data_IF_842159825078
#
_entry.id   IF_842159825078
#
_cell.length_a   1.000
_cell.length_b   1.000
_cell.length_c   1.000
_cell.angle_alpha   90.00
_cell.angle_beta   90.00
_cell.angle_gamma   90.00
#
_symmetry.space_group_name_H-M   'P 1'
#
loop_
_entity.id
_entity.type
_entity.pdbx_description
1 polymer ?
#
# COMPACT_ATOMS: atom_id res chain seq x y z
N UNK A 1 -24.20 -4.05 3.25
CA UNK A 1 -25.15 -3.72 4.48
C UNK A 1 -24.86 -2.15 4.77
N UNK A 2 -23.59 -1.46 4.35
CA UNK A 2 -22.92 -0.20 4.97
C UNK A 2 -23.77 1.02 4.03
N UNK A 3 -24.47 0.29 2.94
CA UNK A 3 -24.91 1.61 2.14
C UNK A 3 -23.20 2.29 1.12
N UNK A 4 -22.60 1.76 1.47
CA UNK A 4 -21.75 1.73 0.81
C UNK A 4 -21.15 1.89 -1.18
N UNK A 5 -20.90 3.05 -2.05
CA UNK A 5 -20.83 2.63 -3.21
C UNK A 5 -19.38 2.11 -3.64
N UNK A 6 -19.49 0.95 -3.88
CA UNK A 6 -18.33 0.59 -4.48
C UNK A 6 -17.82 0.94 -6.12
N UNK A 7 -16.97 1.67 -6.86
CA UNK A 7 -16.23 1.54 -7.92
C UNK A 7 -14.93 1.00 -8.49
N UNK A 8 -15.01 -0.17 -9.38
CA UNK A 8 -13.88 -0.70 -9.93
C UNK A 8 -13.12 0.11 -10.90
N UNK A 9 -11.95 0.18 -10.76
CA UNK A 9 -10.73 0.79 -11.67
C UNK A 9 -10.31 -0.24 -12.07
N UNK A 10 -10.05 -0.38 -13.36
CA UNK A 10 -9.29 -1.26 -14.36
C UNK A 10 -7.73 -0.61 -14.38
N UNK A 11 -6.91 -1.80 -14.18
CA UNK A 11 -5.38 -1.37 -13.96
C UNK A 11 -5.21 -1.15 -15.10
N UNK A 12 -5.34 -1.12 -16.44
CA UNK A 12 -5.12 -0.79 -17.49
C UNK A 12 -5.13 0.87 -17.52
N UNK A 13 -5.96 1.09 -16.45
CA UNK A 13 -6.10 2.86 -16.46
C UNK A 13 -4.51 3.13 -16.04
N UNK A 14 -4.34 2.51 -14.67
CA UNK A 14 -2.95 2.81 -14.36
C UNK A 14 -1.73 3.07 -15.04
N UNK A 15 -1.71 2.06 -16.15
CA UNK A 15 -0.48 1.82 -16.86
C UNK A 15 -0.86 2.77 -17.96
N UNK A 16 -2.41 3.31 -18.44
CA UNK A 16 -2.47 3.78 -19.71
C UNK A 16 -1.66 5.71 -19.26
N UNK A 17 -2.19 5.62 -17.98
CA UNK A 17 -1.40 7.19 -17.46
C UNK A 17 -0.08 7.19 -17.65
N UNK A 18 0.69 5.62 -16.82
CA UNK A 18 1.83 5.59 -16.27
C UNK A 18 2.64 5.56 -18.38
N UNK A 19 2.40 5.38 -19.09
CA UNK A 19 2.60 5.33 -20.58
C UNK A 19 2.27 6.73 -21.30
N UNK A 20 1.52 7.78 -21.07
CA UNK A 20 0.85 8.89 -21.32
C UNK A 20 2.05 9.74 -20.35
N UNK A 21 2.11 9.51 -19.80
CA UNK A 21 2.83 10.64 -18.39
C UNK A 21 1.61 11.48 -17.49
N UNK A 22 0.65 11.02 -17.33
CA UNK A 22 -0.54 11.45 -16.71
C UNK A 22 -0.10 11.34 -15.40
N UNK A 23 0.23 12.06 -15.01
CA UNK A 23 0.98 12.43 -13.70
C UNK A 23 1.68 13.21 -13.07
N UNK A 24 1.43 14.35 -12.04
CA UNK A 24 2.57 15.32 -11.57
C UNK A 24 4.07 15.19 -11.63
N UNK A 25 4.81 15.63 -13.00
CA UNK A 25 6.23 15.09 -13.04
C UNK A 25 7.11 15.83 -12.11
N UNK A 26 6.84 17.25 -11.54
CA UNK A 26 7.36 17.79 -10.39
C UNK A 26 7.46 16.74 -8.93
N UNK A 27 6.29 16.57 -8.83
CA UNK A 27 6.11 15.66 -7.38
C UNK A 27 6.40 14.59 -7.87
N UNK A 28 6.52 13.69 -8.71
CA UNK A 28 7.11 12.41 -8.66
C UNK A 28 8.65 12.49 -8.77
N UNK A 29 9.36 13.58 -9.38
CA UNK A 29 11.01 13.85 -8.58
C UNK A 29 11.02 14.10 -7.61
N UNK A 30 10.27 14.61 -6.64
CA UNK A 30 10.09 14.96 -5.06
C UNK A 30 10.02 13.19 -4.70
N UNK A 31 9.11 12.48 -4.77
CA UNK A 31 8.51 11.20 -4.43
C UNK A 31 10.14 10.50 -4.78
N UNK A 32 10.65 10.32 -5.73
CA UNK A 32 11.48 9.40 -6.11
C UNK A 32 13.07 10.39 -5.02
N UNK A 33 13.60 11.33 -4.93
CA UNK A 33 14.38 12.07 -4.12
C UNK A 33 13.95 11.65 -2.91
N UNK A 34 13.03 11.34 -2.17
CA UNK A 34 12.69 11.00 -0.73
C UNK A 34 12.22 9.29 -0.53
N UNK A 35 12.24 8.59 -1.70
CA UNK A 35 12.58 7.56 -1.60
C UNK A 35 14.18 6.85 -1.67
N UNK A 36 14.67 7.71 -2.45
CA UNK A 36 16.47 7.37 -2.45
C UNK A 36 16.86 7.63 -1.27
N UNK A 37 16.61 8.70 -0.35
CA UNK A 37 16.91 9.21 1.17
C UNK A 37 16.44 8.68 2.12
N UNK A 38 15.24 7.88 2.30
CA UNK A 38 14.82 7.46 3.10
C UNK A 38 14.13 5.90 3.37
N UNK A 39 14.04 5.46 2.46
CA UNK A 39 13.72 4.13 1.81
C UNK A 39 14.65 3.16 1.42
N UNK A 40 15.59 2.57 2.47
CA UNK A 40 17.09 2.05 2.26
C UNK A 40 16.82 0.98 1.92
N UNK A 41 17.54 0.16 0.35
CA UNK A 41 16.91 -1.30 0.10
C UNK A 41 18.10 -2.21 0.97
N UNK A 42 16.99 -2.92 1.17
CA UNK A 42 17.26 -3.98 2.33
C UNK A 42 17.91 -4.99 1.46
N UNK A 43 18.52 -6.37 2.13
CA UNK A 43 19.14 -7.55 1.42
C UNK A 43 18.12 -8.45 0.67
N UNK A 44 18.37 -8.31 -0.53
CA UNK A 44 17.66 -9.58 -1.47
C UNK A 44 18.32 -11.25 -0.99
N UNK A 45 17.44 -11.76 -0.46
CA UNK A 45 18.26 -12.95 -0.07
C UNK A 45 17.15 -13.76 -0.52
N UNK A 46 17.01 -13.42 -2.17
CA UNK A 46 16.41 -14.46 -3.19
C UNK A 46 17.57 -15.35 -3.90
N UNK A 47 17.30 -16.21 -4.70
CA UNK A 47 18.84 -17.08 -4.48
C UNK A 47 19.19 -16.60 -6.19
N UNK A 48 20.38 -16.36 -6.26
CA UNK A 48 21.19 -15.51 -7.41
C UNK A 48 20.64 -15.38 -9.11
N UNK A 49 20.17 -16.11 -9.38
CA UNK A 49 19.10 -16.67 -10.22
C UNK A 49 17.76 -15.79 -10.10
N UNK A 50 17.52 -15.14 -9.01
CA UNK A 50 16.01 -14.67 -8.74
C UNK A 50 16.31 -13.38 -8.62
N UNK A 51 17.81 -12.82 -8.03
CA UNK A 51 18.16 -11.66 -7.55
C UNK A 51 17.63 -10.67 -8.91
N UNK A 52 17.36 -9.44 -8.67
CA UNK A 52 17.07 -8.41 -9.64
C UNK A 52 18.44 -7.70 -9.80
N UNK A 53 18.79 -7.13 -11.20
CA UNK A 53 19.90 -6.24 -11.34
C UNK A 53 19.61 -5.04 -10.60
N UNK A 54 20.86 -3.76 -10.24
CA UNK A 54 20.59 -2.72 -10.01
C UNK A 54 19.80 -2.16 -10.83
N UNK A 55 19.74 -2.28 -11.93
CA UNK A 55 18.67 -1.37 -13.25
C UNK A 55 17.57 -1.81 -13.48
N UNK A 56 17.16 -3.12 -12.80
CA UNK A 56 15.62 -3.52 -12.69
C UNK A 56 14.92 -3.30 -11.68
N UNK A 57 16.16 -3.14 -10.49
CA UNK A 57 15.86 -2.67 -9.59
C UNK A 57 15.15 -1.16 -9.26
N UNK A 58 16.01 0.00 -10.04
CA UNK A 58 15.67 1.15 -10.50
C UNK A 58 14.35 1.19 -11.04
N UNK A 59 14.30 0.63 -11.80
CA UNK A 59 13.11 0.00 -12.69
C UNK A 59 11.85 0.13 -12.13
N UNK A 60 11.63 -0.58 -11.22
CA UNK A 60 10.65 -0.92 -10.29
C UNK A 60 10.19 0.02 -9.31
N UNK A 61 11.44 0.73 -8.76
CA UNK A 61 11.46 2.01 -7.91
C UNK A 61 10.12 2.85 -8.42
N UNK A 62 10.88 3.31 -9.65
CA UNK A 62 10.23 4.27 -11.13
C UNK A 62 8.48 3.72 -10.72
N UNK A 63 8.57 2.27 -11.22
CA UNK A 63 7.43 1.69 -11.41
C UNK A 63 6.35 2.13 -10.39
N UNK A 64 6.37 1.79 -9.27
CA UNK A 64 6.04 1.66 -7.98
C UNK A 64 5.52 3.04 -7.20
N UNK A 65 6.76 4.21 -7.49
CA UNK A 65 5.93 5.32 -6.88
C UNK A 65 5.21 6.19 -8.30
N UNK A 66 5.83 6.48 -9.64
CA UNK A 66 4.35 6.81 -10.30
C UNK A 66 3.14 5.96 -10.07
N UNK A 67 3.26 4.37 -9.61
CA UNK A 67 1.77 4.19 -9.51
C UNK A 67 0.95 4.46 -8.01
N UNK A 68 1.87 4.76 -7.48
CA UNK A 68 1.47 5.36 -6.19
C UNK A 68 0.68 6.95 -6.32
N UNK A 69 1.36 7.57 -7.17
CA UNK A 69 0.70 8.91 -7.50
C UNK A 69 -0.67 8.49 -8.05
N UNK A 70 -0.49 7.75 -9.54
CA UNK A 70 -1.66 7.59 -10.36
C UNK A 70 -2.69 7.22 -9.38
N UNK A 71 -2.63 6.23 -8.54
CA UNK A 71 -3.26 5.42 -7.27
C UNK A 71 -4.36 6.89 -6.57
N UNK A 72 -3.16 7.87 -6.42
CA UNK A 72 -4.03 8.65 -5.33
C UNK A 72 -4.97 9.82 -6.12
N UNK A 73 -4.40 9.86 -7.22
CA UNK A 73 -5.04 10.20 -8.24
C UNK A 73 -6.33 10.38 -8.75
N UNK A 74 -6.45 8.70 -8.43
CA UNK A 74 -7.15 8.27 -8.88
C UNK A 74 -8.80 8.35 -8.19
N UNK A 75 -8.15 8.02 -6.71
CA UNK A 75 -9.24 8.21 -5.61
C UNK A 75 -9.71 9.61 -5.46
N UNK A 76 -8.81 10.20 -5.40
CA UNK A 76 -8.87 11.89 -4.52
C UNK A 76 -8.80 12.87 -5.96
N UNK A 77 -8.60 12.99 -7.11
CA UNK A 77 -8.37 13.55 -8.07
C UNK A 77 -6.76 14.32 -7.98
N UNK A 78 -6.32 15.51 -8.97
CA UNK A 78 -5.55 16.41 -9.21
C UNK A 78 -5.72 17.19 -9.92
N UNK A 79 -6.10 18.43 -9.43
CA UNK A 79 -5.66 19.53 -10.22
C UNK A 79 -5.11 19.92 -11.32
N UNK A 80 -3.99 19.92 -10.27
CA UNK A 80 -2.43 19.89 -11.54
C UNK A 80 -2.68 18.95 -12.55
N UNK A 81 -3.20 18.18 -12.96
CA UNK A 81 -3.96 17.25 -14.09
C UNK A 81 -4.44 17.72 -15.29
N UNK A 82 -5.58 18.95 -14.69
CA UNK A 82 -5.98 19.53 -15.72
C UNK A 82 -5.16 20.28 -16.24
N UNK A 83 -4.07 21.42 -15.56
CA UNK A 83 -2.98 22.24 -15.90
C UNK A 83 -2.48 21.44 -16.51
N UNK A 84 -1.77 19.67 -17.30
CA UNK A 84 -1.30 19.08 -18.27
C UNK A 84 -2.00 19.13 -18.86
N UNK A 85 -3.30 19.18 -19.05
CA UNK A 85 -4.45 18.93 -20.69
C UNK A 85 -5.04 17.46 -20.37
N UNK A 86 -5.01 17.52 -19.19
CA UNK A 86 -5.88 16.23 -18.80
C UNK A 86 -6.74 16.44 -17.30
N UNK A 87 -8.32 17.25 -18.39
CA UNK A 87 -9.05 17.52 -17.38
C UNK A 87 -9.88 16.57 -16.22
N UNK A 88 -10.17 15.24 -17.13
CA UNK A 88 -11.02 14.03 -17.09
C UNK A 88 -10.53 13.52 -15.94
N UNK A 89 -9.46 13.46 -15.80
CA UNK A 89 -8.31 12.45 -14.91
C UNK A 89 -7.80 13.18 -13.60
N UNK A 90 -8.02 14.38 -13.98
CA UNK A 90 -7.60 15.73 -12.49
C UNK A 90 -9.17 15.37 -11.48
N UNK A 91 -10.44 14.95 -11.58
CA UNK A 91 -11.34 14.64 -11.04
C UNK A 91 -11.47 13.40 -9.76
N UNK A 92 -10.66 12.33 -10.23
CA UNK A 92 -10.72 11.91 -9.35
C UNK A 92 -12.10 11.13 -9.00
N UNK A 93 -12.12 9.69 -7.99
CA UNK A 93 -13.32 9.77 -8.05
C UNK A 93 -14.06 9.78 -6.78
N UNK A 94 -13.39 10.92 -5.61
CA UNK A 94 -13.58 11.30 -4.42
C UNK A 94 -13.96 9.98 -3.67
N UNK A 95 -12.59 9.28 -3.25
CA UNK A 95 -12.96 8.06 -2.98
C UNK A 95 -12.84 8.54 -1.21
N UNK A 96 -13.28 7.86 -0.31
CA UNK A 96 -13.08 7.78 1.09
C UNK A 96 -12.42 6.79 1.49
N UNK A 97 -12.10 5.28 0.93
CA UNK A 97 -10.90 4.44 0.88
C UNK A 97 -10.96 3.63 -0.36
N UNK A 98 -9.60 3.14 -0.31
CA UNK A 98 -9.12 2.21 -1.45
C UNK A 98 -8.92 0.53 -1.27
N UNK A 99 -8.10 0.24 -2.28
CA UNK A 99 -7.44 -0.81 -1.78
C UNK A 99 -6.97 -1.55 -3.48
N UNK A 100 -5.80 -2.30 -3.82
CA UNK A 100 -5.26 -2.85 -4.69
C UNK A 100 -5.61 -4.15 -4.87
N UNK A 101 -6.02 -4.72 -5.72
CA UNK A 101 -6.00 -6.25 -5.71
C UNK A 101 -5.13 -6.85 -6.91
N UNK A 102 -4.06 -7.25 -6.41
CA UNK A 102 -2.77 -7.92 -7.17
C UNK A 102 -2.84 -8.74 -7.64
N UNK A 103 -3.75 -9.74 -8.22
CA UNK A 103 -4.16 -11.01 -8.44
C UNK A 103 -2.85 -11.25 -9.64
N UNK A 104 -2.57 -12.64 -9.27
CA UNK A 104 -2.08 -13.41 -10.68
C UNK A 104 -1.71 -12.76 -11.97
N UNK A 105 -3.09 -12.74 -12.56
CA UNK A 105 -2.77 -11.76 -13.53
C UNK A 105 -2.07 -10.58 -13.97
N UNK A 106 -1.75 -9.74 -12.57
CA UNK A 106 -1.05 -8.56 -12.70
C UNK A 106 0.33 -9.02 -12.46
N UNK A 107 0.74 -9.40 -10.46
CA UNK A 107 1.42 -9.79 -9.81
C UNK A 107 2.62 -10.83 -10.72
N UNK A 108 2.30 -11.43 -11.88
CA UNK A 108 3.14 -12.38 -12.18
C UNK A 108 3.80 -11.31 -13.54
N UNK A 109 3.67 -9.97 -13.49
CA UNK A 109 3.66 -9.60 -14.77
C UNK A 109 4.53 -8.31 -14.37
N UNK A 110 3.52 -7.21 -13.16
CA UNK A 110 4.09 -6.03 -12.96
C UNK A 110 4.05 -5.78 -11.23
N UNK A 111 4.57 -4.84 -10.87
CA UNK A 111 4.97 -4.52 -9.52
C UNK A 111 3.30 -4.76 -8.71
N UNK A 112 3.37 -5.31 -7.78
CA UNK A 112 1.90 -5.19 -6.90
C UNK A 112 2.09 -3.19 -6.16
N UNK A 113 0.36 -3.25 -5.38
CA UNK A 113 0.33 -2.00 -5.12
C UNK A 113 0.87 -1.85 -3.78
N UNK A 114 1.68 -2.53 -2.86
CA UNK A 114 2.37 -2.69 -1.58
C UNK A 114 2.56 -0.94 -1.26
N UNK A 115 3.89 -0.94 -2.68
CA UNK A 115 4.27 0.92 -2.19
C UNK A 115 3.22 1.83 -1.85
N UNK A 116 2.47 2.04 -2.69
CA UNK A 116 0.74 2.57 -2.78
C UNK A 116 0.35 2.69 -1.19
N UNK A 117 0.31 1.13 -0.84
CA UNK A 117 -0.72 1.17 0.29
C UNK A 117 -0.03 1.17 1.30
N UNK A 118 0.91 1.03 1.62
CA UNK A 118 2.30 2.38 2.76
C UNK A 118 1.95 3.36 2.82
N UNK A 119 2.06 4.06 1.79
CA UNK A 119 2.66 5.68 1.81
C UNK A 119 1.25 6.53 2.22
N UNK A 120 -0.35 5.69 1.05
CA UNK A 120 -0.89 5.90 1.11
C UNK A 120 -2.25 5.80 2.56
N UNK A 121 -1.90 4.82 3.75
CA UNK A 121 -2.27 4.52 4.66
C UNK A 121 -1.20 4.76 5.51
N UNK A 122 -0.33 5.29 5.65
CA UNK A 122 0.64 6.12 6.83
C UNK A 122 0.33 7.61 6.47
N UNK A 123 0.48 8.28 8.14
CA UNK A 123 0.08 9.73 8.50
C UNK A 123 1.04 10.88 7.58
N UNK A 124 2.11 10.43 6.90
CA UNK A 124 3.24 11.05 6.22
C UNK A 124 3.17 10.23 4.38
N UNK A 125 4.21 11.62 3.76
CA UNK A 125 5.18 10.86 2.43
C UNK A 125 5.83 11.97 2.09
N UNK A 126 6.38 11.57 1.34
CA UNK A 126 7.80 13.27 0.65
C UNK A 126 6.90 14.18 0.84
N UNK A 127 5.84 14.95 0.81
CA UNK A 127 4.87 15.98 0.99
C UNK A 127 5.50 16.49 2.76
N UNK A 128 5.32 15.55 3.07
CA UNK A 128 5.38 15.74 5.06
C UNK A 128 3.70 15.15 5.62
N UNK A 129 3.36 15.67 6.77
CA UNK A 129 2.32 15.16 7.28
C UNK A 129 0.80 15.28 6.80
N UNK A 130 0.22 14.09 6.41
CA UNK A 130 -1.00 14.41 5.89
C UNK A 130 -1.76 13.28 6.65
N UNK A 131 -3.26 13.30 6.46
CA UNK A 131 -4.13 12.05 6.75
C UNK A 131 -4.08 10.50 6.48
N UNK A 132 -4.29 9.84 7.15
CA UNK A 132 -4.10 8.20 6.58
C UNK A 132 -5.25 8.38 5.62
N UNK A 133 -4.87 7.44 4.15
CA UNK A 133 -6.02 6.92 3.96
C UNK A 133 -6.29 5.27 4.35
N UNK A 134 -7.85 5.11 4.01
CA UNK A 134 -8.09 3.61 4.53
C UNK A 134 -7.58 2.66 2.86
N UNK A 135 -6.54 2.41 3.11
CA UNK A 135 -6.17 1.60 1.68
C UNK A 135 -5.69 0.04 2.02
N UNK A 136 -6.72 -1.03 2.02
CA UNK A 136 -6.25 -2.07 2.31
C UNK A 136 -5.78 -3.34 1.35
N UNK A 137 -4.96 -3.79 1.51
CA UNK A 137 -4.05 -4.96 1.50
C UNK A 137 -5.36 -6.09 0.27
N UNK A 138 -5.09 -6.45 -0.70
CA UNK A 138 -6.03 -7.45 -1.86
C UNK A 138 -7.18 -6.85 -1.91
N UNK A 139 -7.61 -5.83 -1.59
CA UNK A 139 -8.97 -4.64 -1.86
C UNK A 139 -9.77 -5.33 -0.91
N UNK A 140 -9.42 -5.53 -0.12
CA UNK A 140 -10.62 -6.34 1.28
C UNK A 140 -11.16 -5.29 1.98
N UNK A 141 -12.65 -4.90 1.07
CA UNK A 141 -13.50 -4.31 1.27
C UNK A 141 -13.56 -3.95 3.06
N UNK A 142 -13.95 -4.76 3.73
CA UNK A 142 -14.43 -5.46 4.66
C UNK A 142 -13.64 -4.33 6.13
N UNK A 143 -12.46 -5.14 5.78
CA UNK A 143 -10.96 -4.43 6.37
C UNK A 143 -10.68 -2.96 6.53
N UNK A 144 -11.04 -2.19 4.61
CA UNK A 144 -10.72 -1.07 4.39
C UNK A 144 -11.99 -0.15 5.37
N UNK A 145 -12.88 -0.46 5.55
CA UNK A 145 -14.21 0.16 6.83
C UNK A 145 -13.58 0.18 7.58
N UNK A 146 -13.30 -1.15 8.53
CA UNK A 146 -12.38 -1.32 9.39
C UNK A 146 -11.24 -0.13 9.91
N UNK A 147 -10.38 0.26 9.28
CA UNK A 147 -9.46 0.95 8.65
C UNK A 147 -9.66 2.31 9.11
N UNK A 148 -11.04 2.67 8.27
CA UNK A 148 -11.63 4.24 7.95
C UNK A 148 -12.21 4.71 9.13
N UNK A 149 -12.94 3.53 9.75
CA UNK A 149 -13.30 4.03 11.74
C UNK A 149 -12.02 3.68 12.22
N UNK A 150 -10.60 3.07 12.27
CA UNK A 150 -9.71 3.65 13.19
C UNK A 150 -9.28 4.69 12.74
N UNK A 151 -8.89 4.78 11.53
CA UNK A 151 -8.57 5.99 11.25
C UNK A 151 -9.16 8.01 11.70
N UNK A 152 -10.67 7.67 11.66
CA UNK A 152 -11.73 8.54 12.12
C UNK A 152 -11.31 9.12 13.67
N UNK A 153 -11.33 7.70 14.35
CA UNK A 153 -11.70 7.75 15.64
C UNK A 153 -10.03 8.22 16.35
N UNK A 154 -9.11 8.13 15.90
CA UNK A 154 -7.58 7.90 16.21
C UNK A 154 -7.28 8.90 15.97
N UNK A 155 -7.14 9.87 14.21
CA UNK A 155 -6.78 10.72 13.46
C UNK A 155 -5.12 9.81 13.04
N UNK A 156 -5.08 8.58 13.48
CA UNK A 156 -3.59 8.15 13.09
C UNK A 156 -3.95 6.92 12.08
N UNK A 157 -3.09 6.55 11.57
CA UNK A 157 -2.76 4.98 10.70
C UNK A 157 -3.69 4.20 11.43
N UNK A 158 -4.34 3.30 10.37
CA UNK A 158 -4.38 1.83 11.21
C UNK A 158 -4.01 0.93 10.25
N UNK A 159 -3.38 -0.65 10.98
CA UNK A 159 -2.85 -1.09 10.27
C UNK A 159 -3.74 -2.62 9.83
N UNK A 160 -3.72 -2.98 8.62
CA UNK A 160 -4.54 -3.94 8.11
C UNK A 160 -3.82 -4.96 8.13
N UNK A 161 -4.80 -5.96 9.41
CA UNK A 161 -4.28 -7.64 9.38
C UNK A 161 -5.59 -8.26 9.52
N UNK A 162 -4.77 -9.64 9.01
CA UNK A 162 -6.13 -10.66 8.72
C UNK A 162 -5.79 -11.62 9.94
N UNK A 163 -6.56 -11.76 10.88
CA UNK A 163 -6.74 -12.66 12.20
C UNK A 163 -6.45 -14.46 11.65
N UNK A 164 -5.22 -14.65 11.83
CA UNK A 164 -5.14 -16.09 11.00
C UNK A 164 -5.23 -17.35 11.68
N UNK A 165 -4.63 -17.21 13.40
CA UNK A 165 -5.08 -18.19 14.49
C UNK A 165 -4.38 -17.86 15.97
N UNK A 166 -4.89 -18.40 16.60
CA UNK A 166 -4.73 -18.54 18.56
C UNK A 166 -3.35 -19.28 18.21
N UNK A 167 -2.69 -18.91 19.16
CA UNK A 167 -1.40 -19.85 18.99
C UNK A 167 -1.89 -20.19 20.61
N UNK A 168 -2.18 -21.10 21.10
CA UNK A 168 -1.54 -21.82 22.70
C UNK A 168 0.12 -21.70 23.32
N UNK A 169 0.05 -21.59 24.40
CA UNK A 169 1.98 -21.91 24.66
C UNK A 169 1.88 -23.17 24.29
N UNK A 170 1.13 -24.23 24.24
CA UNK A 170 1.60 -25.78 24.08
C UNK A 170 2.39 -25.78 22.75
N UNK A 171 1.51 -24.59 21.56
CA UNK A 171 1.74 -25.09 20.37
C UNK A 171 2.65 -24.56 20.33
N UNK A 172 3.38 -23.10 20.52
CA UNK A 172 4.73 -22.88 20.72
C UNK A 172 5.32 -23.00 20.82
N UNK A 173 5.38 -23.63 22.33
CA UNK A 173 6.54 -24.43 22.78
C UNK A 173 6.72 -25.46 21.95
N UNK A 174 6.09 -26.80 21.28
CA UNK A 174 6.20 -27.47 20.44
C UNK A 174 7.00 -26.96 19.23
N UNK A 175 6.82 -26.17 18.38
CA UNK A 175 7.42 -25.76 17.36
C UNK A 175 8.63 -25.20 17.20
N UNK A 176 8.60 -24.00 18.35
CA UNK A 176 9.84 -23.23 18.37
C UNK A 176 11.05 -23.78 19.45
N UNK A 177 10.23 -24.52 20.61
CA UNK A 177 11.46 -24.70 21.65
C UNK A 177 11.15 -24.00 22.71
N UNK A 178 10.30 -22.35 22.36
CA UNK A 178 10.16 -21.22 23.40
C UNK A 178 9.06 -21.75 24.19
N UNK A 179 9.01 -21.49 25.45
CA UNK A 179 7.85 -21.18 26.18
C UNK A 179 7.37 -20.19 26.93
N UNK A 180 6.24 -19.67 26.38
CA UNK A 180 5.92 -18.42 26.01
C UNK A 180 5.69 -18.01 27.95
N UNK A 181 6.14 -16.60 27.75
CA UNK A 181 6.13 -15.95 29.13
C UNK A 181 5.57 -14.30 29.21
N UNK A 182 5.39 -14.07 29.96
CA UNK A 182 4.69 -12.64 30.38
C UNK A 182 2.95 -12.43 30.05
N UNK A 183 3.45 -11.32 29.06
CA UNK A 183 2.22 -11.18 28.36
C UNK A 183 1.89 -12.49 27.39
N UNK A 184 2.49 -13.14 26.95
CA UNK A 184 2.09 -14.34 25.99
C UNK A 184 2.24 -15.49 26.84
N UNK A 185 2.54 -15.28 27.91
CA UNK A 185 1.98 -16.77 28.35
C UNK A 185 0.81 -17.77 28.46
N UNK A 186 -0.15 -16.27 28.30
CA UNK A 186 -1.67 -17.37 27.85
C UNK A 186 -2.16 -17.65 26.26
N UNK A 187 -1.22 -17.85 25.64
CA UNK A 187 -1.24 -17.69 24.32
C UNK A 187 -1.41 -16.29 23.56
N UNK A 188 -1.05 -16.09 22.28
CA UNK A 188 -1.53 -15.35 21.35
C UNK A 188 -1.99 -15.32 19.88
N UNK A 189 -3.14 -14.22 19.43
CA UNK A 189 -3.54 -14.03 18.26
C UNK A 189 -2.62 -13.51 17.74
N UNK A 190 -1.97 -14.39 16.10
CA UNK A 190 -1.66 -14.56 15.27
C UNK A 190 -2.22 -13.48 14.39
N UNK A 191 -1.77 -12.15 13.89
CA UNK A 191 -2.43 -11.51 13.19
C UNK A 191 -1.43 -11.39 11.67
N UNK A 192 -1.94 -11.07 10.30
CA UNK A 192 -0.56 -11.09 9.76
C UNK A 192 -1.37 -9.92 8.72
N UNK A 193 -0.82 -9.34 7.56
CA UNK A 193 -0.75 -8.30 6.72
C UNK A 193 -0.26 -9.53 5.57
N UNK A 194 -0.45 -9.68 4.23
CA UNK A 194 -0.23 -10.58 2.95
C UNK A 194 0.52 -9.51 2.59
N UNK A 195 0.58 -8.11 2.61
CA UNK A 195 0.91 -6.85 1.92
C UNK A 195 1.76 -6.15 2.82
N UNK A 196 2.01 -4.79 2.25
CA UNK A 196 2.62 -3.69 3.01
C UNK A 196 1.60 -3.32 4.16
N UNK A 197 2.49 -2.48 5.28
CA UNK A 197 1.23 -1.94 6.00
C UNK A 197 2.00 -0.76 6.21
N UNK A 198 0.63 0.76 6.87
CA UNK A 198 1.30 1.67 7.32
C UNK A 198 2.83 2.08 8.19
N UNK A 199 3.29 2.96 7.76
CA UNK A 199 4.75 2.96 8.23
C UNK A 199 4.59 3.46 10.06
N UNK A 200 3.58 4.16 10.30
CA UNK A 200 3.33 4.20 11.57
C UNK A 200 2.35 4.11 12.08
N UNK A 201 1.70 3.01 11.77
CA UNK A 201 0.66 2.74 12.20
C UNK A 201 0.52 1.62 13.44
#
# INVERSE_FOLDING_TARGET
>A
YLGIRAEWVDMTEVLRRMEYGIYDHAEYEQAIAFVKDRCPMGEDRNPPDRQFTPEQKKQQWEFVVRMTLIIRDILFGNPKLAELGYPEEALGKNAIAGGFQGQRMWSDWQCIGDFAESFLASTFDWNGNKPPVAFATENDTLNAVSMLFGNLLTGGASVFADVRTYWSPESVERVSGWKPQGAAAGGFIHLINSGAAALDG
#
